data_IF_678475842196
#
_entry.id   IF_678475842196
#
_cell.length_a   1.000
_cell.length_b   1.000
_cell.length_c   1.000
_cell.angle_alpha   90.00
_cell.angle_beta   90.00
_cell.angle_gamma   90.00
#
_symmetry.space_group_name_H-M   'P 1'
#
loop_
_entity.id
_entity.type
_entity.pdbx_description
1 polymer ?
#
# COMPACT_ATOMS: atom_id res chain seq x y z
N UNK A 1 42.51 46.43 34.72
CA UNK A 1 41.90 46.22 33.35
C UNK A 1 42.32 45.28 32.93
N UNK A 2 41.64 44.31 32.04
CA UNK A 2 42.13 43.24 31.30
C UNK A 2 40.96 43.33 30.09
N UNK A 3 41.18 43.77 29.06
CA UNK A 3 40.38 43.43 27.46
C UNK A 3 40.21 41.84 27.56
N UNK A 4 39.20 41.62 27.37
CA UNK A 4 38.61 39.90 26.65
C UNK A 4 38.61 40.47 25.19
N UNK A 5 39.20 40.12 24.83
CA UNK A 5 39.23 39.52 22.46
C UNK A 5 37.78 38.73 22.97
N UNK A 6 37.01 38.94 21.84
CA UNK A 6 36.30 38.50 21.65
C UNK A 6 36.69 37.46 20.31
N UNK A 7 36.61 36.29 20.01
CA UNK A 7 36.90 35.50 18.85
C UNK A 7 35.67 34.84 18.34
N UNK A 8 35.01 35.40 17.47
CA UNK A 8 34.00 35.42 16.88
C UNK A 8 34.25 34.16 15.66
N UNK A 9 33.99 32.84 15.86
CA UNK A 9 34.08 31.35 15.15
C UNK A 9 32.92 31.66 14.08
N UNK A 10 32.68 32.38 12.76
CA UNK A 10 31.62 31.97 12.15
C UNK A 10 31.51 30.97 11.56
N UNK A 11 30.29 30.37 11.87
CA UNK A 11 30.00 28.62 11.18
C UNK A 11 29.26 29.58 10.21
N UNK A 12 29.73 29.28 8.70
CA UNK A 12 29.40 29.21 7.18
C UNK A 12 27.44 28.55 7.54
N UNK A 13 26.95 29.01 6.26
CA UNK A 13 25.83 28.16 5.92
C UNK A 13 26.17 26.32 5.95
N UNK A 14 25.82 26.01 6.60
CA UNK A 14 25.93 24.46 5.72
C UNK A 14 24.66 24.22 4.82
N UNK A 15 25.36 23.95 4.00
CA UNK A 15 25.07 23.14 2.62
C UNK A 15 23.65 22.36 2.84
N UNK A 16 22.50 22.94 2.82
CA UNK A 16 21.32 21.95 2.56
C UNK A 16 21.70 20.58 1.82
N UNK A 17 21.29 19.77 2.32
CA UNK A 17 21.27 18.19 1.39
C UNK A 17 20.28 18.57 0.42
N UNK A 18 20.43 18.11 -0.71
CA UNK A 18 19.76 18.23 -2.12
C UNK A 18 18.29 17.78 -1.91
N UNK A 19 17.16 18.21 -1.70
CA UNK A 19 16.09 17.68 -1.85
C UNK A 19 16.28 16.03 -2.72
N UNK A 20 15.16 15.34 -2.00
CA UNK A 20 15.25 13.69 -2.83
C UNK A 20 14.37 14.43 -4.34
N UNK A 21 14.47 13.79 -5.08
CA UNK A 21 13.96 13.53 -6.41
C UNK A 21 12.64 13.43 -6.25
N UNK A 22 11.49 13.71 -6.64
CA UNK A 22 10.16 13.32 -6.44
C UNK A 22 10.25 12.54 -7.01
N UNK A 23 9.63 11.04 -6.61
CA UNK A 23 9.02 9.66 -6.79
C UNK A 23 7.63 9.92 -7.95
N UNK A 24 7.87 9.26 -8.78
CA UNK A 24 6.38 9.17 -9.75
C UNK A 24 5.73 8.90 -8.64
N UNK A 25 4.40 9.52 -9.06
CA UNK A 25 2.76 8.49 -8.74
C UNK A 25 2.57 7.61 -9.05
N UNK A 26 1.40 6.94 -8.64
CA UNK A 26 0.92 5.37 -8.89
C UNK A 26 0.39 5.67 -10.78
N UNK A 27 -0.29 6.74 -10.80
CA UNK A 27 -0.57 6.63 -12.26
C UNK A 27 0.28 7.05 -13.27
N UNK A 28 1.28 8.14 -12.63
CA UNK A 28 2.65 8.19 -13.33
C UNK A 28 3.33 7.02 -14.10
N UNK A 29 3.57 5.86 -12.90
CA UNK A 29 4.69 4.92 -13.27
C UNK A 29 3.43 3.68 -13.98
N UNK A 30 2.47 3.66 -14.06
CA UNK A 30 0.94 3.08 -15.27
C UNK A 30 1.14 3.66 -16.40
N UNK A 31 1.49 4.89 -16.61
CA UNK A 31 1.54 5.69 -17.71
C UNK A 31 2.64 5.18 -18.57
N UNK A 32 4.13 5.24 -17.72
CA UNK A 32 5.54 5.09 -18.25
C UNK A 32 5.40 3.71 -18.76
N UNK A 33 4.73 2.84 -17.72
CA UNK A 33 4.90 0.89 -17.96
C UNK A 33 4.51 1.06 -19.07
N UNK A 34 2.77 1.05 -19.40
CA UNK A 34 2.17 0.47 -20.14
C UNK A 34 2.68 1.12 -22.04
N UNK A 35 2.95 2.72 -21.70
CA UNK A 35 4.05 3.66 -23.17
C UNK A 35 4.96 2.32 -23.41
N UNK A 36 5.43 1.76 -22.19
CA UNK A 36 6.98 1.21 -22.56
C UNK A 36 6.59 -0.17 -23.72
N UNK A 37 5.40 -0.85 -22.57
CA UNK A 37 4.83 -2.25 -23.74
C UNK A 37 4.48 -2.14 -24.54
N UNK A 38 3.92 -0.80 -25.17
CA UNK A 38 3.29 -0.67 -26.47
C UNK A 38 4.89 -0.07 -27.50
N UNK A 39 5.65 0.22 -26.70
CA UNK A 39 7.14 0.54 -27.35
C UNK A 39 7.08 1.87 -27.64
N UNK A 40 6.16 2.81 -26.99
CA UNK A 40 6.06 4.58 -27.58
C UNK A 40 7.09 4.98 -26.61
N UNK A 41 7.56 6.12 -27.78
CA UNK A 41 8.51 7.17 -27.00
C UNK A 41 7.44 8.29 -26.09
N UNK A 42 8.29 8.88 -25.60
CA UNK A 42 7.40 10.35 -24.83
C UNK A 42 6.45 11.33 -25.78
N UNK A 43 7.32 11.45 -26.82
CA UNK A 43 6.59 12.48 -27.93
C UNK A 43 5.99 11.42 -28.72
N UNK A 44 5.77 10.03 -29.14
CA UNK A 44 4.55 10.00 -29.37
C UNK A 44 3.48 9.47 -29.07
N UNK A 45 3.24 9.18 -27.44
CA UNK A 45 2.54 8.80 -26.54
C UNK A 45 1.94 10.73 -26.36
N UNK A 46 2.49 11.84 -26.61
CA UNK A 46 2.08 13.21 -26.00
C UNK A 46 1.32 13.40 -27.18
N UNK A 47 1.70 12.97 -28.64
CA UNK A 47 0.61 13.35 -30.07
C UNK A 47 -0.27 12.55 -29.68
N UNK A 48 -0.31 11.43 -29.83
CA UNK A 48 -1.60 10.73 -29.50
C UNK A 48 -2.56 10.88 -28.60
N UNK A 49 -1.99 11.22 -27.45
CA UNK A 49 -2.59 11.77 -26.32
C UNK A 49 -3.47 13.15 -26.75
N UNK A 50 -2.86 13.80 -27.97
CA UNK A 50 -3.14 15.25 -27.64
C UNK A 50 -2.79 16.20 -26.69
N UNK A 51 -1.41 15.82 -26.21
CA UNK A 51 -0.87 16.76 -24.74
C UNK A 51 0.49 17.26 -24.92
N UNK A 52 0.70 17.88 -24.56
CA UNK A 52 2.62 18.96 -24.66
C UNK A 52 3.30 17.54 -23.28
N UNK A 53 4.45 17.32 -24.19
CA UNK A 53 5.59 16.91 -24.12
C UNK A 53 5.85 17.02 -22.90
N UNK A 54 6.27 18.35 -22.41
CA UNK A 54 5.92 18.40 -21.10
C UNK A 54 5.23 18.43 -19.95
N UNK A 55 4.35 18.20 -20.08
CA UNK A 55 3.25 17.63 -19.17
C UNK A 55 3.16 16.51 -19.16
N UNK A 56 3.21 15.71 -20.52
CA UNK A 56 3.48 14.01 -20.01
C UNK A 56 4.74 13.40 -19.24
N UNK A 57 5.92 14.10 -19.89
CA UNK A 57 7.06 14.10 -18.69
C UNK A 57 6.98 14.06 -17.32
N UNK A 58 6.00 15.17 -16.93
CA UNK A 58 5.67 16.12 -15.39
C UNK A 58 4.35 14.68 -14.88
N UNK A 59 3.58 14.55 -15.47
CA UNK A 59 2.85 13.14 -15.55
C UNK A 59 3.59 11.71 -15.05
N UNK A 60 4.26 11.44 -15.65
CA UNK A 60 5.03 10.16 -15.50
C UNK A 60 6.33 10.30 -14.47
N UNK A 61 6.66 11.67 -13.91
CA UNK A 61 7.53 11.99 -12.96
C UNK A 61 7.26 12.48 -11.80
N UNK A 62 5.90 12.85 -11.64
CA UNK A 62 5.86 13.55 -10.49
C UNK A 62 4.57 12.83 -9.73
N UNK A 63 3.68 12.77 -8.51
CA UNK A 63 2.30 13.12 -8.72
C UNK A 63 1.71 13.92 -8.95
N UNK A 64 0.33 13.77 -9.43
CA UNK A 64 0.31 14.60 -10.66
C UNK A 64 -1.63 13.54 -10.55
N UNK A 65 -2.44 14.95 -10.77
CA UNK A 65 -3.95 14.17 -10.57
C UNK A 65 -4.82 15.44 -11.99
N UNK A 66 -4.65 14.39 -13.10
CA UNK A 66 -4.63 15.09 -14.59
C UNK A 66 -6.48 14.83 -13.73
N UNK A 67 -6.44 16.16 -15.41
CA UNK A 67 -8.45 16.20 -15.64
C UNK A 67 -9.08 15.07 -15.70
N UNK A 68 -10.07 14.83 -15.90
CA UNK A 68 -10.68 13.36 -16.11
C UNK A 68 -10.66 13.22 -18.18
N UNK A 69 -10.75 14.77 -18.78
CA UNK A 69 -10.59 14.43 -20.20
C UNK A 69 -9.30 14.29 -20.53
N UNK A 70 -8.06 14.72 -19.72
CA UNK A 70 -6.75 14.79 -19.98
C UNK A 70 -6.25 12.68 -19.53
N UNK A 71 -6.97 12.11 -18.60
CA UNK A 71 -6.95 10.89 -18.34
C UNK A 71 -7.73 10.30 -19.32
N UNK A 72 -9.02 10.60 -19.93
CA UNK A 72 -9.48 9.81 -20.94
C UNK A 72 -8.47 9.50 -22.48
N UNK A 73 -7.60 10.79 -22.77
CA UNK A 73 -7.27 10.99 -23.92
C UNK A 73 -5.59 10.18 -23.56
N UNK A 74 -5.15 9.68 -22.30
CA UNK A 74 -4.10 9.05 -22.30
C UNK A 74 -4.46 7.39 -21.99
N UNK A 75 -5.62 7.16 -21.69
CA UNK A 75 -6.03 6.07 -21.50
C UNK A 75 -6.60 5.40 -22.98
N UNK A 76 -6.87 5.87 -24.04
CA UNK A 76 -7.35 5.79 -25.02
C UNK A 76 -6.19 5.56 -25.86
N UNK A 77 -4.74 6.86 -25.86
CA UNK A 77 -3.72 6.73 -26.56
C UNK A 77 -2.86 5.50 -26.29
N UNK A 78 -3.50 4.89 -24.69
CA UNK A 78 -2.43 3.77 -24.52
C UNK A 78 -4.00 2.24 -24.81
N UNK A 79 -4.33 2.76 -24.85
CA UNK A 79 -4.92 1.26 -25.10
C UNK A 79 -5.76 0.81 -23.93
N UNK A 80 -6.43 1.31 -23.37
CA UNK A 80 -6.77 0.99 -22.11
C UNK A 80 -8.23 2.06 -21.60
N UNK A 81 -8.17 1.43 -20.13
CA UNK A 81 -9.60 2.34 -19.81
C UNK A 81 -8.81 3.65 -18.51
N UNK A 82 -9.11 4.82 -18.71
CA UNK A 82 -9.11 5.53 -17.51
C UNK A 82 -9.42 4.68 -15.94
N UNK A 83 -10.34 4.37 -15.83
CA UNK A 83 -10.16 3.52 -14.37
C UNK A 83 -9.08 1.96 -14.15
N UNK A 84 -8.59 1.63 -14.94
CA UNK A 84 -7.17 0.65 -15.47
C UNK A 84 -6.11 1.82 -14.71
N UNK A 85 -5.87 3.23 -15.78
CA UNK A 85 -4.73 3.94 -14.90
C UNK A 85 -4.88 4.26 -14.02
N UNK A 86 -5.85 4.57 -13.22
CA UNK A 86 -6.05 5.08 -12.08
C UNK A 86 -5.66 3.55 -10.82
N UNK A 87 -5.38 2.62 -11.14
CA UNK A 87 -5.86 1.70 -10.71
C UNK A 87 -6.96 0.87 -10.40
N UNK A 88 -8.13 1.31 -10.32
CA UNK A 88 -9.37 1.05 -9.82
C UNK A 88 -10.05 -0.19 -11.08
N UNK A 89 -10.07 -1.09 -10.73
CA UNK A 89 -10.70 -2.48 -12.21
C UNK A 89 -12.18 -2.86 -10.80
N UNK A 90 -12.90 -2.66 -10.67
CA UNK A 90 -13.47 -3.04 -9.70
C UNK A 90 -14.48 -3.95 -9.88
N UNK A 91 -14.58 -4.17 -11.33
CA UNK A 91 -15.75 -5.55 -11.62
C UNK A 91 -15.22 -6.75 -12.16
N UNK A 92 -13.80 -7.11 -12.44
CA UNK A 92 -13.05 -7.92 -12.49
C UNK A 92 -11.77 -8.19 -11.32
N UNK A 93 -11.32 -10.47 -11.25
CA UNK A 93 -10.59 -9.93 -10.29
C UNK A 93 -9.63 -9.37 -10.55
N UNK A 94 -8.29 -9.21 -9.93
CA UNK A 94 -6.85 -8.97 -10.60
C UNK A 94 -6.16 -10.18 -11.52
N UNK A 95 -5.50 -9.63 -12.27
CA UNK A 95 -4.77 -10.76 -12.64
C UNK A 95 -4.76 -11.08 -14.61
N UNK A 96 -5.82 -10.25 -15.26
CA UNK A 96 -6.44 -10.63 -16.13
C UNK A 96 -5.55 -10.03 -17.93
N UNK A 97 -4.22 -9.67 -17.04
CA UNK A 97 -2.83 -8.86 -17.64
C UNK A 97 -2.25 -9.97 -17.88
N UNK A 98 -0.86 -10.49 -18.88
CA UNK A 98 0.20 -11.25 -19.00
C UNK A 98 0.97 -10.81 -18.57
N UNK A 99 2.07 -12.14 -18.03
CA UNK A 99 3.30 -11.57 -17.35
C UNK A 99 3.82 -10.91 -17.70
N UNK A 100 5.06 -10.11 -17.09
CA UNK A 100 6.35 -9.63 -17.87
C UNK A 100 6.93 -10.22 -18.64
N UNK A 101 7.77 -9.41 -19.28
CA UNK A 101 9.02 -10.25 -20.12
C UNK A 101 10.05 -10.97 -19.05
N UNK A 102 10.42 -10.51 -17.94
CA UNK A 102 11.45 -10.64 -17.06
C UNK A 102 10.80 -10.92 -15.86
N UNK A 103 9.90 -11.91 -15.11
CA UNK A 103 9.38 -11.84 -13.62
C UNK A 103 10.46 -12.15 -13.05
N UNK A 104 10.49 -11.35 -11.70
CA UNK A 104 11.63 -11.81 -10.69
C UNK A 104 10.61 -11.87 -9.18
N UNK A 105 10.33 -13.33 -8.79
CA UNK A 105 10.00 -13.28 -7.41
C UNK A 105 11.05 -12.94 -6.58
N UNK A 106 10.95 -11.84 -5.70
CA UNK A 106 11.90 -12.24 -4.45
C UNK A 106 11.09 -12.33 -3.15
N UNK A 107 12.11 -12.79 -1.97
CA UNK A 107 11.61 -13.49 -1.03
C UNK A 107 12.09 -11.81 -0.63
N UNK A 108 10.56 -11.59 0.75
CA UNK A 108 10.96 -10.35 1.70
C UNK A 108 11.27 -10.82 3.09
N UNK A 109 12.14 -9.85 3.56
CA UNK A 109 12.69 -9.73 4.91
C UNK A 109 11.35 -9.34 6.00
N UNK A 110 11.31 -9.89 7.14
CA UNK A 110 10.55 -9.66 8.37
C UNK A 110 10.31 -8.07 8.32
N UNK A 111 11.77 -7.25 8.12
CA UNK A 111 11.50 -5.72 8.60
C UNK A 111 10.73 -5.15 7.14
N UNK A 112 10.97 -5.26 6.65
CA UNK A 112 10.49 -5.42 4.91
C UNK A 112 8.92 -5.92 4.89
N UNK A 113 8.60 -6.43 5.12
CA UNK A 113 7.02 -7.08 5.23
C UNK A 113 6.21 -5.82 6.40
N UNK A 114 7.02 -5.97 7.77
CA UNK A 114 6.35 -4.69 8.76
C UNK A 114 6.54 -3.33 8.07
N UNK A 115 6.96 -3.01 7.15
CA UNK A 115 7.53 -1.61 6.26
C UNK A 115 5.97 -1.48 5.40
N UNK A 116 5.61 -2.56 4.89
CA UNK A 116 4.53 -3.01 3.74
C UNK A 116 3.21 -3.05 4.79
N UNK A 117 3.20 -3.26 5.67
CA UNK A 117 1.68 -3.44 6.60
C UNK A 117 1.41 -2.12 7.32
N UNK A 118 2.63 -1.33 7.72
CA UNK A 118 2.53 -0.20 8.85
C UNK A 118 1.39 0.56 8.57
N UNK A 119 1.83 1.48 7.16
CA UNK A 119 0.60 2.38 6.92
C UNK A 119 -1.01 1.76 7.52
N UNK A 120 -1.26 0.34 7.62
CA UNK A 120 -2.63 -0.17 7.49
C UNK A 120 -2.95 -0.03 6.54
N UNK A 121 -4.36 -0.51 6.48
CA UNK A 121 -5.15 -0.65 5.40
C UNK A 121 -6.61 -1.61 5.51
N UNK A 122 -6.86 -2.61 4.14
CA UNK A 122 -7.03 -3.91 4.30
C UNK A 122 -6.85 -4.37 3.84
N UNK A 123 -6.70 -5.64 4.65
CA UNK A 123 -5.83 -6.68 4.54
C UNK A 123 -7.19 -8.09 5.12
N UNK A 124 -6.74 -9.66 4.53
CA UNK A 124 -7.61 -10.55 5.20
C UNK A 124 -7.49 -11.61 6.22
N UNK A 125 -8.47 -11.55 6.73
CA UNK A 125 -7.95 -12.52 8.49
C UNK A 125 -8.38 -14.30 8.06
N UNK A 126 -8.30 -14.79 8.16
CA UNK A 126 -8.05 -16.60 7.69
C UNK A 126 -8.44 -17.12 9.08
N UNK A 127 -9.15 -18.47 9.29
CA UNK A 127 -9.49 -18.65 10.30
C UNK A 127 -10.08 -20.18 10.03
N UNK A 128 -10.40 -21.11 10.91
CA UNK A 128 -10.72 -22.27 10.12
C UNK A 128 -12.24 -22.45 11.53
N UNK A 129 -12.90 -22.77 11.01
CA UNK A 129 -14.86 -22.83 11.33
C UNK A 129 -14.48 -24.55 11.23
N UNK A 130 -16.06 -25.21 11.94
CA UNK A 130 -16.29 -26.52 11.83
C UNK A 130 -16.75 -26.24 10.48
N UNK A 131 -17.19 -25.66 9.38
CA UNK A 131 -17.26 -26.02 8.17
C UNK A 131 -16.36 -25.45 7.18
N UNK A 132 -15.29 -25.09 7.59
CA UNK A 132 -13.68 -25.42 6.65
C UNK A 132 -13.39 -23.87 7.16
N UNK A 133 -12.09 -23.47 6.08
CA UNK A 133 -11.72 -22.16 6.18
C UNK A 133 -12.58 -20.98 5.44
N UNK A 134 -12.33 -19.74 6.47
CA UNK A 134 -12.92 -18.77 6.07
C UNK A 134 -11.84 -17.20 6.33
N UNK A 135 -12.06 -16.79 4.81
CA UNK A 135 -11.19 -15.43 5.11
C UNK A 135 -12.34 -14.38 4.52
N UNK A 136 -12.05 -13.41 5.43
CA UNK A 136 -12.94 -12.32 5.24
C UNK A 136 -12.22 -10.95 5.18
N UNK A 137 -12.30 -9.97 4.76
CA UNK A 137 -11.72 -8.26 4.80
C UNK A 137 -11.79 -7.51 6.48
N UNK A 138 -10.65 -7.29 6.43
CA UNK A 138 -10.83 -6.69 8.02
C UNK A 138 -10.15 -4.84 7.24
N UNK A 139 -10.24 -4.30 8.29
CA UNK A 139 -9.52 -3.03 7.97
C UNK A 139 -8.44 -3.24 9.39
N UNK A 140 -7.26 -2.87 9.35
CA UNK A 140 -6.36 -3.23 10.10
C UNK A 140 -4.98 -1.94 10.57
N UNK A 141 -4.73 -1.75 11.17
CA UNK A 141 -3.62 -1.01 11.99
C UNK A 141 -2.67 -2.14 12.64
N UNK A 142 -0.59 -1.81 12.38
CA UNK A 142 -0.25 -2.14 13.14
C UNK A 142 -0.12 -1.78 14.68
N UNK A 143 0.49 -2.50 15.39
CA UNK A 143 0.74 -1.96 16.86
C UNK A 143 1.53 -3.00 17.58
N UNK A 144 3.04 -2.17 17.63
CA UNK A 144 4.06 -3.25 17.64
C UNK A 144 4.38 -3.76 16.27
N UNK A 145 4.79 -5.06 16.61
CA UNK A 145 4.51 -6.36 15.89
C UNK A 145 3.26 -6.93 15.50
N UNK A 146 2.27 -6.45 15.66
CA UNK A 146 1.03 -7.06 15.86
C UNK A 146 -0.02 -6.63 15.13
N UNK A 147 -0.86 -7.55 14.23
CA UNK A 147 -1.29 -7.12 13.59
C UNK A 147 -3.07 -6.73 14.76
N UNK A 148 -3.31 -5.20 14.73
CA UNK A 148 -4.44 -4.77 15.17
C UNK A 148 -6.06 -4.68 14.37
N UNK A 149 -7.22 -5.03 14.30
CA UNK A 149 -8.40 -4.59 13.44
C UNK A 149 -9.02 -4.47 14.33
N UNK A 150 -10.65 -4.50 14.16
CA UNK A 150 -11.50 -4.91 15.16
C UNK A 150 -12.95 -5.37 14.51
N UNK A 151 -13.95 -6.28 14.98
CA UNK A 151 -15.44 -6.86 14.77
C UNK A 151 -16.23 -6.35 15.65
N UNK A 152 -17.42 -6.80 15.33
CA UNK A 152 -18.56 -6.89 16.08
C UNK A 152 -18.83 -7.79 17.17
N UNK A 153 -19.26 -8.34 18.30
CA UNK A 153 -19.11 -9.29 19.46
C UNK A 153 -20.15 -10.68 18.92
N UNK A 154 -21.36 -10.55 17.74
CA UNK A 154 -22.35 -11.37 17.13
C UNK A 154 -21.75 -11.88 15.59
N UNK A 155 -20.53 -11.11 15.26
CA UNK A 155 -19.90 -11.76 13.51
C UNK A 155 -19.44 -13.03 13.66
N UNK A 156 -19.53 -13.99 13.11
CA UNK A 156 -18.42 -14.93 12.95
C UNK A 156 -17.26 -15.16 13.24
N UNK A 157 -16.47 -14.27 12.80
CA UNK A 157 -14.74 -13.99 13.40
C UNK A 157 -15.01 -13.51 14.85
N UNK A 158 -15.75 -13.12 15.43
CA UNK A 158 -16.14 -13.29 17.26
C UNK A 158 -15.71 -14.48 17.74
N UNK A 159 -16.65 -15.45 16.87
CA UNK A 159 -16.95 -17.07 17.57
C UNK A 159 -15.88 -18.01 17.59
N UNK A 160 -14.77 -17.24 16.80
CA UNK A 160 -12.92 -18.20 16.55
C UNK A 160 -12.31 -17.48 17.21
N UNK A 161 -12.34 -16.38 17.74
CA UNK A 161 -11.32 -15.65 18.10
C UNK A 161 -10.63 -17.12 19.55
N UNK A 162 -9.46 -16.42 19.53
CA UNK A 162 -8.44 -17.30 20.67
C UNK A 162 -8.10 -18.44 19.54
N UNK A 163 -7.66 -18.92 18.84
CA UNK A 163 -7.38 -19.50 17.83
C UNK A 163 -6.26 -19.02 16.76
N UNK A 164 -5.64 -20.04 16.13
CA UNK A 164 -4.77 -20.04 14.94
C UNK A 164 -5.21 -19.12 14.16
N UNK A 165 -4.53 -17.97 13.64
CA UNK A 165 -4.85 -17.54 12.59
C UNK A 165 -4.11 -16.87 11.43
N UNK A 166 -4.56 -16.85 9.99
CA UNK A 166 -3.35 -15.90 8.94
C UNK A 166 -4.21 -14.60 9.14
N UNK A 167 -3.36 -13.96 8.53
CA UNK A 167 -3.40 -12.39 8.02
C UNK A 167 -2.57 -11.95 6.65
N UNK A 168 -3.13 -11.61 5.97
CA UNK A 168 -2.61 -11.39 4.44
C UNK A 168 -2.80 -10.19 4.01
N UNK A 169 -1.94 -9.90 3.09
CA UNK A 169 -2.20 -8.13 2.47
C UNK A 169 -1.58 -8.19 1.03
N UNK A 170 -2.00 -8.11 0.16
CA UNK A 170 -1.41 -7.82 -1.02
C UNK A 170 -1.58 -6.52 -1.80
N UNK A 171 -0.66 -6.15 -2.75
CA UNK A 171 -0.87 -5.33 -3.44
C UNK A 171 -0.73 -5.46 -4.78
N UNK A 172 -1.64 -5.53 -5.80
CA UNK A 172 -0.91 -5.90 -6.99
C UNK A 172 -1.20 -4.51 -8.40
N UNK A 173 -0.16 -4.68 -8.92
CA UNK A 173 -0.22 -3.31 -10.04
C UNK A 173 -0.31 -4.18 -11.29
N UNK A 174 -1.50 -4.35 -11.67
CA UNK A 174 -1.80 -5.20 -13.30
C UNK A 174 -0.81 -4.55 -14.28
N UNK A 175 -1.31 -3.25 -14.56
CA UNK A 175 -0.41 -2.50 -15.64
C UNK A 175 0.83 -3.12 -15.81
N UNK A 176 1.47 -2.75 -14.69
CA UNK A 176 2.58 -3.21 -14.71
C UNK A 176 3.44 -4.67 -14.08
N UNK A 177 2.41 -5.71 -14.13
CA UNK A 177 2.39 -6.94 -13.29
C UNK A 177 3.23 -7.43 -12.43
N UNK A 178 2.92 -6.17 -11.57
CA UNK A 178 4.47 -6.70 -10.18
C UNK A 178 3.07 -6.01 -8.80
N UNK A 179 3.49 -6.44 -7.81
CA UNK A 179 3.15 -6.88 -6.84
C UNK A 179 3.52 -7.07 -5.58
N UNK A 180 3.38 -7.34 -4.26
CA UNK A 180 3.91 -7.66 -3.23
C UNK A 180 2.71 -8.66 -2.42
N UNK A 181 2.97 -9.41 -1.46
CA UNK A 181 2.18 -9.75 -0.83
C UNK A 181 2.70 -10.22 0.42
N UNK A 182 2.22 -10.23 1.72
CA UNK A 182 2.65 -10.45 2.85
C UNK A 182 1.53 -11.02 4.02
N UNK A 183 2.05 -12.62 4.29
CA UNK A 183 1.64 -13.28 4.77
C UNK A 183 2.36 -13.24 6.54
N UNK A 184 1.04 -13.12 7.40
CA UNK A 184 1.20 -13.33 8.84
C UNK A 184 0.26 -14.67 9.99
N UNK A 185 1.24 -15.70 10.02
CA UNK A 185 0.59 -16.32 10.56
C UNK A 185 0.76 -16.45 12.07
N UNK A 186 -0.36 -16.96 13.07
CA UNK A 186 -0.16 -16.47 14.12
C UNK A 186 -0.90 -16.97 15.13
N UNK A 187 -1.78 -16.40 16.02
CA UNK A 187 -2.85 -16.46 17.07
C UNK A 187 -3.60 -15.34 17.37
N UNK A 188 -4.80 -15.44 16.63
CA UNK A 188 -6.11 -14.03 16.99
C UNK A 188 -6.45 -14.32 18.28
N UNK A 189 -6.12 -13.47 19.40
CA UNK A 189 -7.07 -12.64 20.70
C UNK A 189 -7.67 -11.83 20.57
N UNK A 190 -8.90 -11.74 21.35
CA UNK A 190 -9.64 -10.58 21.94
C UNK A 190 -8.52 -9.84 22.94
N UNK A 191 -8.63 -8.59 22.48
CA UNK A 191 -8.11 -7.59 23.86
C UNK A 191 -9.73 -7.37 24.78
N UNK A 192 -8.75 -7.59 25.71
CA UNK A 192 -9.57 -7.69 27.15
C UNK A 192 -9.70 -6.44 28.21
N UNK A 193 -8.17 -6.25 28.06
CA UNK A 193 -7.65 -4.84 28.83
C UNK A 193 -8.20 -3.89 28.98
N UNK A 194 -9.39 -3.38 29.48
CA UNK A 194 -9.35 -2.17 29.23
C UNK A 194 -8.63 -1.09 28.83
N UNK A 195 -7.61 -1.44 29.75
CA UNK A 195 -6.61 0.19 29.46
C UNK A 195 -5.83 -0.09 28.66
N UNK A 196 -5.56 -1.56 27.92
CA UNK A 196 -4.76 -1.87 26.18
C UNK A 196 -6.41 -1.21 25.71
N UNK A 197 -7.27 -1.27 25.18
CA UNK A 197 -8.61 -0.79 24.65
C UNK A 197 -8.00 0.53 24.23
N UNK A 198 -8.54 1.31 25.54
CA UNK A 198 -8.19 2.79 25.92
C UNK A 198 -6.95 3.23 24.96
N UNK A 199 -5.71 2.44 24.76
CA UNK A 199 -4.34 2.82 23.93
C UNK A 199 -4.00 2.44 22.60
N UNK A 200 -5.24 1.44 22.16
CA UNK A 200 -5.44 0.84 20.92
C UNK A 200 -6.23 2.00 20.48
N UNK A 201 -7.36 2.72 21.32
CA UNK A 201 -8.33 3.84 21.01
C UNK A 201 -7.47 5.26 20.19
N UNK A 202 -6.35 5.11 20.89
CA UNK A 202 -5.70 6.31 20.63
C UNK A 202 -4.64 6.33 19.98
N UNK A 203 -3.72 5.44 19.52
CA UNK A 203 -2.82 5.42 18.84
C UNK A 203 -2.92 4.09 17.37
N UNK A 204 -3.94 3.15 17.44
CA UNK A 204 -4.08 2.65 16.03
C UNK A 204 -5.24 3.15 15.52
N UNK A 205 -5.21 3.64 14.56
CA UNK A 205 -6.20 4.11 13.53
C UNK A 205 -6.78 2.99 12.85
N UNK A 206 -7.75 2.33 13.38
CA UNK A 206 -8.45 1.02 12.38
C UNK A 206 -9.63 1.50 12.67
N UNK A 207 -10.04 2.37 11.13
CA UNK A 207 -11.45 2.59 11.14
C UNK A 207 -12.12 1.83 10.01
N UNK A 208 -13.33 1.18 10.68
CA UNK A 208 -14.11 -0.16 9.61
C UNK A 208 -14.82 0.37 9.01
N UNK A 209 -14.69 -0.22 7.69
CA UNK A 209 -15.56 0.25 6.80
C UNK A 209 -16.72 -0.34 6.53
N UNK A 210 -17.14 -1.47 7.60
CA UNK A 210 -18.04 -1.89 7.56
C UNK A 210 -19.08 -1.10 8.28
N UNK A 211 -20.25 -0.74 8.21
CA UNK A 211 -21.19 -0.18 9.33
C UNK A 211 -21.13 -1.37 10.99
N UNK A 212 -22.16 -0.41 11.57
CA UNK A 212 -22.31 -0.83 12.66
C UNK A 212 -21.25 -1.04 14.29
N UNK A 213 -21.37 -1.13 15.34
CA UNK A 213 -20.59 -1.11 16.41
C UNK A 213 -19.81 -2.19 16.18
N UNK A 214 -18.49 -2.06 16.16
CA UNK A 214 -17.52 -2.84 16.29
C UNK A 214 -16.17 -2.36 17.28
N UNK A 215 -16.70 -3.36 18.88
CA UNK A 215 -15.89 -2.43 19.94
C UNK A 215 -15.32 -3.77 20.34
N UNK A 216 -15.04 -4.92 19.59
CA UNK A 216 -14.25 -5.79 19.85
C UNK A 216 -12.51 -5.63 19.13
N UNK A 217 -11.72 -5.21 19.97
CA UNK A 217 -10.66 -5.10 19.11
C UNK A 217 -9.81 -6.74 19.65
N UNK A 218 -9.46 -6.94 18.15
CA UNK A 218 -8.54 -8.36 18.03
C UNK A 218 -7.19 -7.89 17.79
N UNK A 219 -6.39 -8.62 18.31
CA UNK A 219 -4.92 -8.54 17.83
C UNK A 219 -4.14 -9.67 17.88
N UNK A 220 -3.57 -9.54 16.42
CA UNK A 220 -2.86 -11.61 15.90
C UNK A 220 -1.57 -11.05 16.30
N UNK A 221 -1.43 -12.52 17.46
CA UNK A 221 0.30 -12.34 17.40
C UNK A 221 1.06 -12.86 16.61
N UNK A 222 2.06 -12.64 16.04
CA UNK A 222 2.44 -13.37 14.89
C UNK A 222 3.98 -14.82 15.58
N UNK A 223 2.98 -15.77 15.09
CA UNK A 223 4.46 -16.42 14.93
C UNK A 223 5.39 -16.80 14.05
N UNK A 224 4.87 -15.91 13.34
CA UNK A 224 5.98 -15.96 11.86
C UNK A 224 5.11 -15.29 10.77
N UNK A 225 6.43 -14.51 10.02
CA UNK A 225 5.91 -13.52 8.99
C UNK A 225 6.79 -13.34 7.59
N UNK A 226 6.27 -13.78 6.38
CA UNK A 226 6.84 -13.94 5.06
C UNK A 226 6.15 -13.03 3.85
N UNK A 227 6.85 -12.62 2.89
CA UNK A 227 6.60 -11.69 2.14
C UNK A 227 7.46 -12.02 1.00
N UNK A 228 6.89 -11.57 -0.12
CA UNK A 228 7.55 -11.96 -1.58
C UNK A 228 6.76 -10.67 -1.90
N UNK A 229 7.59 -10.11 -3.34
CA UNK A 229 7.70 -9.20 -4.21
C UNK A 229 7.61 -9.43 -5.66
N UNK A 230 7.05 -9.32 -6.83
CA UNK A 230 7.03 -9.44 -7.89
C UNK A 230 7.35 -8.37 -8.64
N UNK A 231 8.68 -7.98 -9.45
CA UNK A 231 9.50 -6.97 -10.09
C UNK A 231 9.45 -7.39 -11.13
N UNK A 232 9.31 -7.17 -12.65
CA UNK A 232 9.23 -6.73 -13.73
C UNK A 232 10.91 -6.48 -14.13
#
# INVERSE_FOLDING_TARGET
MASRQWTGTSDGPQGSAPLPAPEPGDLGRRVSGRRKDLKLSRSQLAELAGMSLPYLAYLETHPATPTQAALQQLAAALHTTPEALLGAGTSQPPGQTGPSSRPVLQTLTAAECYDLLSPGGVGRVAFNTTDGPVVLPVNYAIAGQTVIFRTAPDTLLAGYLDGPAGFEVDRLDEALSQGWSVLVTGRAVRVTSEAEVRHLERHADVRPWAGGARDVYVRIIPRKITGRRLRS
#
